data_IF_454370890773
#
_entry.id   IF_454370890773
#
_cell.length_a   1.000
_cell.length_b   1.000
_cell.length_c   1.000
_cell.angle_alpha   90.00
_cell.angle_beta   90.00
_cell.angle_gamma   90.00
#
_symmetry.space_group_name_H-M   'P 1'
#
loop_
_entity.id
_entity.type
_entity.pdbx_description
1 polymer ?
#
# COMPACT_ATOMS: atom_id res chain seq x y z
N UNK A 1 33.97 50.90 -55.03
CA UNK A 1 34.08 48.88 -55.27
C UNK A 1 34.37 48.44 -54.57
N UNK A 2 33.95 47.15 -54.58
CA UNK A 2 34.88 45.40 -54.25
C UNK A 2 34.99 45.75 -52.97
N UNK A 3 34.24 45.00 -51.62
CA UNK A 3 33.70 43.38 -51.73
C UNK A 3 32.99 42.96 -50.47
N UNK A 4 32.77 41.66 -50.54
CA UNK A 4 31.92 41.15 -49.34
C UNK A 4 32.91 39.73 -49.33
N UNK A 5 32.69 38.60 -48.12
CA UNK A 5 32.89 38.49 -46.88
C UNK A 5 33.83 37.89 -46.79
N UNK A 6 34.06 36.64 -45.83
CA UNK A 6 33.10 35.57 -44.70
C UNK A 6 33.80 36.76 -43.49
N UNK A 7 33.42 36.29 -42.26
CA UNK A 7 32.96 34.84 -41.36
C UNK A 7 32.03 35.04 -40.06
N UNK A 8 31.13 34.81 -39.59
CA UNK A 8 31.65 32.83 -38.84
C UNK A 8 32.57 33.18 -37.46
N UNK A 9 32.02 33.25 -36.25
CA UNK A 9 30.87 32.14 -35.61
C UNK A 9 30.38 33.06 -34.45
N UNK A 10 29.49 33.41 -34.22
CA UNK A 10 29.30 33.30 -32.56
C UNK A 10 29.29 31.72 -32.53
N UNK A 11 29.43 31.43 -31.30
CA UNK A 11 29.35 29.92 -30.48
C UNK A 11 28.82 29.43 -29.55
N UNK A 12 27.05 29.81 -30.47
CA UNK A 12 25.88 29.87 -29.57
C UNK A 12 25.73 27.99 -29.52
N UNK A 13 26.03 27.56 -28.02
CA UNK A 13 26.31 26.74 -27.92
C UNK A 13 24.32 26.06 -27.49
N UNK A 14 24.16 25.31 -28.40
CA UNK A 14 22.56 24.56 -28.62
C UNK A 14 22.89 23.32 -27.43
N UNK A 15 22.24 23.95 -26.68
CA UNK A 15 22.10 23.06 -25.21
C UNK A 15 20.78 22.50 -25.74
N UNK A 16 20.62 20.65 -25.68
CA UNK A 16 19.66 19.81 -25.79
C UNK A 16 18.11 20.29 -24.75
N UNK A 17 17.28 20.64 -25.81
CA UNK A 17 16.28 20.92 -25.10
C UNK A 17 15.68 19.29 -24.36
N UNK A 18 15.67 19.39 -23.32
CA UNK A 18 15.37 18.08 -22.75
C UNK A 18 14.15 17.77 -23.19
N UNK A 19 13.53 16.57 -23.59
CA UNK A 19 12.61 15.84 -24.40
C UNK A 19 11.74 15.55 -22.71
N UNK A 20 10.52 16.39 -23.12
CA UNK A 20 9.60 16.32 -22.27
C UNK A 20 8.79 14.91 -21.80
N UNK A 21 9.97 14.59 -20.31
CA UNK A 21 9.04 13.01 -19.49
C UNK A 21 7.45 12.87 -19.69
N UNK A 22 7.21 11.87 -20.95
CA UNK A 22 5.81 11.76 -21.04
C UNK A 22 5.32 11.42 -19.22
N UNK A 23 4.72 12.29 -18.83
CA UNK A 23 4.15 12.00 -17.13
C UNK A 23 3.32 10.34 -17.20
N UNK A 24 3.52 9.53 -16.19
CA UNK A 24 3.06 8.12 -16.41
C UNK A 24 1.53 8.13 -16.64
N UNK A 25 0.99 7.55 -17.51
CA UNK A 25 -0.75 7.30 -17.43
C UNK A 25 -0.85 6.90 -15.72
N UNK A 26 -2.07 7.54 -15.53
CA UNK A 26 -2.88 7.37 -14.28
C UNK A 26 -3.56 5.58 -14.28
N UNK A 27 -2.92 4.79 -13.81
CA UNK A 27 -3.81 3.45 -14.23
C UNK A 27 -5.00 3.94 -13.16
N UNK A 28 -6.04 3.62 -13.86
CA UNK A 28 -7.25 3.33 -12.90
C UNK A 28 -7.16 2.35 -11.97
N UNK A 29 -6.40 2.84 -10.60
CA UNK A 29 -6.79 1.45 -9.79
C UNK A 29 -7.77 0.95 -10.12
N UNK A 30 -7.73 -0.84 -10.16
CA UNK A 30 -9.17 -1.04 -9.50
C UNK A 30 -10.28 -1.09 -8.43
N UNK A 31 -11.09 -0.43 -8.70
CA UNK A 31 -11.95 -0.70 -7.43
C UNK A 31 -12.27 -1.98 -7.30
N UNK A 32 -11.26 -2.85 -6.55
CA UNK A 32 -11.85 -3.93 -6.06
C UNK A 32 -13.24 -3.40 -5.28
N UNK A 33 -14.63 -4.26 -5.40
CA UNK A 33 -15.77 -4.02 -4.47
C UNK A 33 -14.67 -5.13 -3.13
N UNK A 34 -15.32 -3.86 -2.38
CA UNK A 34 -14.58 -4.03 -0.92
C UNK A 34 -15.90 -5.46 -0.09
N UNK A 35 -15.91 -6.82 -0.76
CA UNK A 35 -16.70 -7.96 -0.15
C UNK A 35 -16.40 -7.47 1.60
N UNK A 36 -17.36 -7.87 2.19
CA UNK A 36 -17.64 -7.81 3.80
C UNK A 36 -16.27 -8.49 3.98
N UNK A 37 -15.63 -8.21 4.90
CA UNK A 37 -14.38 -8.77 5.13
C UNK A 37 -14.46 -9.57 6.37
N UNK A 38 -14.55 -10.88 6.20
CA UNK A 38 -15.03 -12.43 6.99
C UNK A 38 -13.63 -12.36 7.62
N UNK A 39 -13.82 -13.03 8.24
CA UNK A 39 -13.00 -13.43 9.47
C UNK A 39 -11.93 -14.38 9.03
N UNK A 40 -12.32 -15.29 8.25
CA UNK A 40 -11.28 -16.37 7.32
C UNK A 40 -10.46 -15.54 6.13
N UNK A 41 -10.91 -14.55 5.83
CA UNK A 41 -10.48 -13.70 4.50
C UNK A 41 -9.06 -12.77 5.32
N UNK A 42 -9.50 -12.27 6.61
CA UNK A 42 -8.60 -11.52 7.11
C UNK A 42 -8.00 -12.10 7.79
N UNK A 43 -7.99 -13.43 8.17
CA UNK A 43 -6.57 -14.11 8.62
C UNK A 43 -5.72 -14.73 7.63
N UNK A 44 -6.48 -15.00 6.32
CA UNK A 44 -6.14 -15.39 5.19
C UNK A 44 -4.54 -14.04 4.77
N UNK A 45 -5.29 -13.15 4.15
CA UNK A 45 -4.44 -11.77 4.18
C UNK A 45 -3.65 -11.52 4.73
N UNK A 46 -3.65 -11.47 6.75
CA UNK A 46 -2.50 -11.51 7.75
C UNK A 46 -1.28 -12.96 7.11
N UNK A 47 -2.08 -13.87 7.11
CA UNK A 47 -1.10 -15.50 6.71
C UNK A 47 -0.08 -15.17 5.37
N UNK A 48 -0.88 -14.38 4.10
CA UNK A 48 -0.35 -14.38 2.85
C UNK A 48 1.08 -13.26 3.48
N UNK A 49 0.82 -11.86 3.87
CA UNK A 49 1.91 -11.24 4.38
C UNK A 49 2.88 -11.70 5.33
N UNK A 50 2.60 -12.87 6.08
CA UNK A 50 3.74 -12.94 6.71
C UNK A 50 4.76 -13.87 6.08
N UNK A 51 3.87 -15.14 5.24
CA UNK A 51 4.87 -15.76 4.13
C UNK A 51 5.49 -14.83 3.20
N UNK A 52 4.82 -13.78 2.46
CA UNK A 52 5.89 -13.20 1.93
C UNK A 52 6.49 -12.10 1.98
N UNK A 53 6.94 -11.51 3.62
CA UNK A 53 7.33 -10.55 4.37
C UNK A 53 8.13 -11.41 5.70
N UNK A 54 9.95 -10.86 5.49
CA UNK A 54 10.03 -11.58 6.68
C UNK A 54 10.57 -10.35 7.90
N UNK A 55 8.97 -9.01 7.82
CA UNK A 55 9.33 -8.13 8.70
C UNK A 55 8.21 -8.15 9.79
N UNK A 56 7.94 -7.65 10.76
CA UNK A 56 7.60 -7.52 11.85
C UNK A 56 6.22 -6.27 11.28
N UNK A 57 4.94 -6.22 11.17
CA UNK A 57 3.46 -5.53 10.61
C UNK A 57 2.31 -5.35 11.71
N UNK A 58 2.29 -4.38 12.12
CA UNK A 58 0.84 -3.90 12.68
C UNK A 58 -0.20 -4.34 12.06
N UNK A 59 -1.40 -4.61 12.58
CA UNK A 59 -2.64 -5.14 12.14
C UNK A 59 -3.30 -3.92 12.75
N UNK A 60 -4.43 -3.38 12.30
CA UNK A 60 -5.16 -2.30 12.06
C UNK A 60 -6.71 -1.99 11.72
N UNK A 61 -7.91 -1.62 12.09
CA UNK A 61 -9.26 -1.70 11.49
C UNK A 61 -10.05 -0.04 11.51
N UNK A 62 -9.95 -0.05 10.45
CA UNK A 62 -10.32 1.59 10.37
C UNK A 62 -11.54 1.12 9.24
N UNK A 63 -12.87 1.76 9.74
CA UNK A 63 -14.17 1.60 8.97
C UNK A 63 -14.08 0.31 8.39
N UNK A 64 -13.94 -1.41 8.97
CA UNK A 64 -13.96 -1.99 8.80
C UNK A 64 -13.16 -2.65 8.16
N UNK A 65 -11.92 -1.84 7.58
CA UNK A 65 -11.55 -2.22 6.77
C UNK A 65 -10.23 -2.70 7.57
N UNK A 66 -9.57 -3.96 7.09
CA UNK A 66 -7.99 -4.48 7.34
C UNK A 66 -7.02 -3.42 6.59
N UNK A 67 -6.49 -2.85 7.52
CA UNK A 67 -4.99 -1.92 6.92
C UNK A 67 -3.49 -3.01 7.90
N UNK A 68 -2.97 -3.23 7.17
CA UNK A 68 -1.72 -3.69 7.31
C UNK A 68 -0.74 -2.69 7.09
N UNK A 69 0.51 -2.66 7.92
CA UNK A 69 1.94 -1.43 7.92
C UNK A 69 2.96 -1.94 8.28
N UNK A 70 4.10 -1.92 7.94
CA UNK A 70 5.06 -2.65 8.57
C UNK A 70 5.60 -1.61 9.82
N UNK A 71 6.18 -2.46 11.14
CA UNK A 71 6.01 -1.77 12.59
C UNK A 71 7.11 -0.52 12.27
N UNK A 72 7.95 -0.96 11.95
CA UNK A 72 9.60 -0.08 11.28
C UNK A 72 9.18 1.35 10.09
N UNK A 73 7.71 0.99 9.95
CA UNK A 73 7.73 2.20 9.01
C UNK A 73 7.14 3.48 9.50
N UNK A 74 7.12 4.56 9.18
CA UNK A 74 6.84 5.57 9.26
C UNK A 74 5.21 5.77 9.27
N UNK A 75 4.70 5.35 8.74
CA UNK A 75 3.09 4.93 8.54
C UNK A 75 2.83 4.10 9.32
N UNK A 76 3.31 3.21 10.21
CA UNK A 76 2.88 2.72 11.42
C UNK A 76 2.75 3.43 12.49
N UNK A 77 3.25 4.45 12.36
CA UNK A 77 3.64 5.92 13.90
C UNK A 77 2.48 6.56 13.31
N UNK A 78 2.48 7.08 12.08
CA UNK A 78 0.54 7.37 11.95
C UNK A 78 -0.45 6.95 11.86
N UNK A 79 -0.77 5.68 11.87
CA UNK A 79 -1.82 4.88 12.29
C UNK A 79 -1.92 5.37 13.83
N UNK A 80 -0.84 4.50 14.45
CA UNK A 80 -1.03 4.64 15.92
C UNK A 80 -1.16 5.48 16.57
N UNK A 81 -0.50 6.63 16.35
CA UNK A 81 -0.40 8.34 16.96
C UNK A 81 -2.23 8.44 16.50
N UNK A 82 -2.74 7.85 15.12
CA UNK A 82 -4.23 9.01 14.67
C UNK A 82 -5.31 8.07 15.11
N UNK A 83 -5.13 6.33 15.20
CA UNK A 83 -6.39 5.59 15.61
C UNK A 83 -5.64 4.50 16.24
N UNK A 84 -5.20 4.88 17.58
CA UNK A 84 -4.91 4.20 18.18
C UNK A 84 -5.74 2.79 18.92
N UNK A 85 -7.49 3.05 19.55
CA UNK A 85 -7.86 1.95 19.62
C UNK A 85 -8.60 1.62 18.43
N UNK A 86 -7.88 1.32 17.15
CA UNK A 86 -8.15 0.64 15.98
C UNK A 86 -7.09 -0.24 15.69
N UNK A 87 -6.23 -0.60 16.40
CA UNK A 87 -4.91 -0.66 16.41
C UNK A 87 -5.48 -2.76 17.28
N UNK A 88 -4.96 -3.68 16.64
CA UNK A 88 -5.44 -5.15 16.99
C UNK A 88 -3.71 -5.40 18.01
N UNK A 89 -2.77 -5.25 16.65
CA UNK A 89 -1.44 -6.13 17.25
C UNK A 89 -0.69 -6.01 16.24
N UNK A 90 0.67 -6.69 16.38
CA UNK A 90 1.69 -6.47 15.75
C UNK A 90 2.38 -8.09 15.31
N UNK A 91 2.34 -8.70 14.22
CA UNK A 91 2.68 -10.20 13.80
C UNK A 91 3.60 -10.37 12.91
N UNK A 92 4.32 -11.37 13.14
CA UNK A 92 5.67 -11.68 12.65
C UNK A 92 5.65 -12.97 11.99
N UNK A 93 6.84 -13.66 11.64
CA UNK A 93 6.57 -15.19 11.49
C UNK A 93 6.38 -16.31 12.57
N UNK A 94 6.33 -15.69 13.62
CA UNK A 94 5.95 -16.67 14.81
C UNK A 94 4.52 -17.02 15.16
N UNK A 95 3.75 -16.14 14.58
CA UNK A 95 2.39 -16.58 14.61
C UNK A 95 0.87 -17.38 14.67
N UNK A 96 0.86 -17.48 15.82
CA UNK A 96 0.10 -19.19 15.21
C UNK A 96 -1.63 -18.48 14.61
N UNK A 97 -1.65 -19.92 13.91
CA UNK A 97 -3.20 -19.48 12.92
C UNK A 97 -4.41 -19.24 14.68
N UNK A 98 -4.32 -20.26 15.85
CA UNK A 98 -5.06 -20.39 16.40
C UNK A 98 -5.41 -18.63 17.34
N UNK A 99 -3.98 -17.88 17.46
CA UNK A 99 -3.53 -16.72 18.49
C UNK A 99 -4.13 -15.52 17.65
N UNK A 100 -4.14 -15.93 16.21
CA UNK A 100 -4.49 -14.31 15.24
C UNK A 100 -6.30 -14.77 15.48
N UNK A 101 -6.74 -15.72 15.13
CA UNK A 101 -8.19 -15.97 15.61
C UNK A 101 -8.77 -15.28 16.55
N UNK A 102 -8.29 -15.78 17.88
CA UNK A 102 -8.37 -15.17 18.68
C UNK A 102 -8.53 -13.64 18.71
N UNK A 103 -7.32 -13.13 18.61
CA UNK A 103 -7.29 -11.75 18.28
C UNK A 103 -8.16 -11.01 17.58
N UNK A 104 -8.52 -11.95 16.28
CA UNK A 104 -9.46 -11.34 15.66
C UNK A 104 -11.51 -11.68 15.32
N UNK A 105 -11.90 -12.50 16.09
CA UNK A 105 -13.04 -13.24 16.47
C UNK A 105 -13.95 -11.64 17.39
N UNK A 106 -12.96 -11.00 17.81
CA UNK A 106 -13.93 -10.17 18.63
C UNK A 106 -14.07 -8.21 17.84
N UNK A 107 -13.70 -8.49 16.83
CA UNK A 107 -13.75 -7.72 15.29
C UNK A 107 -14.14 -8.15 14.39
N UNK A 108 -14.06 -8.87 13.69
CA UNK A 108 -14.61 -9.88 12.28
C UNK A 108 -15.87 -11.04 13.08
N UNK A 109 -17.15 -10.83 12.51
CA UNK A 109 -17.64 -11.75 12.73
C UNK A 109 -18.16 -12.49 11.15
N UNK A 110 -18.01 -13.94 11.38
CA UNK A 110 -18.15 -14.67 10.27
C UNK A 110 -19.84 -15.03 10.31
N UNK A 111 -20.35 -13.88 10.12
CA UNK A 111 -22.51 -13.50 10.18
C UNK A 111 -22.84 -14.27 9.38
N UNK A 112 -23.16 -15.50 9.45
CA UNK A 112 -23.90 -16.30 8.88
C UNK A 112 -23.56 -16.88 7.30
N UNK A 113 -23.17 -17.73 6.95
CA UNK A 113 -23.70 -18.89 5.91
C UNK A 113 -25.40 -18.81 6.41
N UNK A 114 -25.55 -17.68 5.26
CA UNK A 114 -27.23 -17.54 4.78
C UNK A 114 -27.72 -18.89 4.09
N UNK A 115 -28.02 -19.93 4.48
CA UNK A 115 -28.08 -21.21 3.54
C UNK A 115 -29.94 -20.88 3.83
N UNK A 116 -30.20 -21.10 2.05
CA UNK A 116 -31.68 -20.95 1.91
C UNK A 116 -32.11 -22.24 2.07
N UNK A 117 -33.16 -22.34 2.84
CA UNK A 117 -33.97 -23.56 2.95
C UNK A 117 -35.03 -23.23 2.27
#
# INVERSE_FOLDING_TARGET
MRNKPPYSHPSAIRVPVLKRRKKPKRTRLRKHQLTPLTLTEVVRRILIRVYRQHQVFGVFIINDQLVMSGAAGKRFNSLSTRWPGCFIGAYDRSVSVVDLVDDLKGYFKDGALNVPN
#
